data_IF_938359147081
#
_entry.id   IF_938359147081
#
_cell.length_a   1.000
_cell.length_b   1.000
_cell.length_c   1.000
_cell.angle_alpha   90.00
_cell.angle_beta   90.00
_cell.angle_gamma   90.00
#
_symmetry.space_group_name_H-M   'P 1'
#
loop_
_entity.id
_entity.type
_entity.pdbx_description
1 polymer ?
#
# COMPACT_ATOMS: atom_id res chain seq x y z
N UNK A 1 -27.27 5.41 -18.93
CA UNK A 1 -27.62 5.70 -17.11
C UNK A 1 -26.05 5.30 -16.40
N UNK A 2 -25.53 6.05 -16.17
CA UNK A 2 -23.95 6.54 -15.60
C UNK A 2 -24.70 6.83 -14.00
N UNK A 3 -25.30 5.66 -13.25
CA UNK A 3 -25.67 6.55 -12.04
C UNK A 3 -24.64 6.34 -11.09
N UNK A 4 -23.70 7.67 -10.86
CA UNK A 4 -22.89 7.42 -9.62
C UNK A 4 -21.79 6.91 -9.46
N UNK A 5 -20.67 6.67 -10.42
CA UNK A 5 -19.39 6.11 -10.56
C UNK A 5 -18.47 7.18 -9.41
N UNK A 6 -18.30 7.14 -8.02
CA UNK A 6 -17.22 8.01 -7.93
C UNK A 6 -15.61 7.67 -7.88
N UNK A 7 -15.26 8.56 -8.96
CA UNK A 7 -13.47 8.84 -9.38
C UNK A 7 -12.50 7.98 -7.86
N UNK A 8 -11.93 6.62 -8.25
CA UNK A 8 -11.04 6.14 -7.65
C UNK A 8 -10.54 7.42 -6.66
N UNK A 9 -9.73 8.30 -6.79
CA UNK A 9 -8.98 9.31 -6.23
C UNK A 9 -10.05 10.16 -5.44
N UNK A 10 -11.07 10.52 -5.88
CA UNK A 10 -11.84 11.24 -4.52
C UNK A 10 -12.36 10.80 -3.35
N UNK A 11 -12.14 9.50 -2.89
CA UNK A 11 -12.16 8.57 -2.07
C UNK A 11 -11.23 8.95 -1.19
N UNK A 12 -11.94 9.36 0.10
CA UNK A 12 -11.01 9.62 1.28
C UNK A 12 -10.28 8.51 2.16
N UNK A 13 -9.50 9.16 2.77
CA UNK A 13 -9.02 7.15 3.50
C UNK A 13 -9.86 6.77 4.38
N UNK A 14 -10.90 7.17 5.08
CA UNK A 14 -11.98 5.84 5.80
C UNK A 14 -12.69 4.92 4.82
N UNK A 15 -12.98 5.78 3.41
CA UNK A 15 -14.05 5.23 2.27
C UNK A 15 -12.41 4.15 1.55
N UNK A 16 -11.60 4.58 1.83
CA UNK A 16 -10.54 3.49 0.73
C UNK A 16 -10.17 2.36 1.91
N UNK A 17 -10.70 2.27 3.04
CA UNK A 17 -10.17 1.64 3.90
C UNK A 17 -11.07 -0.15 3.26
N UNK A 18 -12.23 0.27 2.93
CA UNK A 18 -13.35 -0.82 2.71
C UNK A 18 -13.42 -1.43 1.37
N UNK A 19 -11.89 -0.42 0.04
CA UNK A 19 -12.00 -0.92 -0.93
C UNK A 19 -11.46 -2.67 -1.29
N UNK A 20 -11.67 -3.19 -2.18
CA UNK A 20 -10.95 -4.56 -2.43
C UNK A 20 -9.96 -4.23 -2.62
N UNK A 21 -9.14 -5.04 -2.50
CA UNK A 21 -7.36 -4.98 -2.75
C UNK A 21 -6.73 -4.62 -3.51
N UNK A 22 -7.28 -4.63 -5.26
CA UNK A 22 -7.11 -3.62 -6.28
C UNK A 22 -7.51 -2.58 -6.81
N UNK A 23 -8.43 -2.19 -5.36
CA UNK A 23 -8.75 -0.94 -5.96
C UNK A 23 -8.17 0.20 -4.60
N UNK A 24 -7.27 -0.69 -3.59
CA UNK A 24 -7.20 -0.27 -2.73
C UNK A 24 -5.01 0.21 -3.65
N UNK A 25 -4.90 -0.70 -4.10
CA UNK A 25 -3.40 -0.69 -4.99
C UNK A 25 -3.61 0.72 -6.12
N UNK A 26 -5.25 1.00 -6.51
CA UNK A 26 -5.20 1.91 -7.47
C UNK A 26 -5.42 3.26 -7.00
N UNK A 27 -6.05 3.45 -5.72
CA UNK A 27 -6.28 4.23 -4.92
C UNK A 27 -5.03 5.07 -5.02
N UNK A 28 -4.41 3.95 -3.74
CA UNK A 28 -2.85 4.38 -3.21
C UNK A 28 -1.94 5.12 -4.66
N UNK A 29 -1.79 4.60 -6.26
CA UNK A 29 -1.35 4.73 -6.84
C UNK A 29 -1.60 6.10 -7.45
N UNK A 30 -3.35 6.28 -7.36
CA UNK A 30 -3.63 7.67 -7.37
C UNK A 30 -2.87 8.76 -6.49
N UNK A 31 -2.50 8.41 -5.43
CA UNK A 31 -1.94 9.41 -4.21
C UNK A 31 -0.69 9.09 -4.41
N UNK A 32 0.11 8.67 -5.86
CA UNK A 32 1.38 8.75 -5.59
C UNK A 32 2.50 7.66 -4.52
N UNK A 33 1.81 7.08 -3.76
CA UNK A 33 2.51 5.89 -2.65
C UNK A 33 2.98 4.57 -3.49
N UNK A 34 2.46 4.06 -4.46
CA UNK A 34 2.86 3.22 -5.28
C UNK A 34 2.83 3.71 -6.61
N UNK A 35 3.82 3.15 -7.46
CA UNK A 35 4.03 3.95 -9.29
C UNK A 35 2.94 2.95 -10.21
N UNK A 36 2.33 3.77 -10.67
CA UNK A 36 1.83 2.84 -11.98
C UNK A 36 2.11 2.29 -12.74
N UNK A 37 3.73 2.23 -13.08
CA UNK A 37 4.44 1.93 -13.77
C UNK A 37 6.26 1.60 -13.34
N UNK A 38 6.63 0.71 -13.53
CA UNK A 38 7.95 -0.10 -12.87
C UNK A 38 9.18 0.10 -13.98
N UNK A 39 10.27 0.34 -13.99
CA UNK A 39 11.31 -0.31 -14.69
C UNK A 39 12.27 -1.23 -14.09
N UNK A 40 12.41 -2.35 -15.08
CA UNK A 40 13.81 -3.33 -14.12
C UNK A 40 14.99 -2.75 -13.43
N UNK A 41 15.11 -2.86 -12.84
CA UNK A 41 16.96 -2.20 -11.94
C UNK A 41 17.37 -2.59 -12.54
N UNK A 42 17.24 -4.11 -13.57
CA UNK A 42 18.10 -4.80 -14.19
C UNK A 42 18.35 -4.40 -15.79
N UNK A 43 17.57 -4.39 -16.53
CA UNK A 43 17.41 -4.78 -18.04
C UNK A 43 17.01 -3.30 -18.26
N UNK A 44 16.21 -2.15 -17.42
CA UNK A 44 15.82 -1.15 -17.54
C UNK A 44 14.28 -0.87 -18.29
N UNK A 45 13.81 -1.85 -18.54
CA UNK A 45 12.75 -2.33 -19.33
C UNK A 45 11.67 -2.36 -18.57
N UNK A 46 10.53 -1.64 -19.05
CA UNK A 46 8.82 -1.62 -18.54
C UNK A 46 8.85 -2.79 -17.81
N UNK A 47 8.28 -3.36 -16.29
CA UNK A 47 7.79 -4.13 -16.08
C UNK A 47 6.28 -4.44 -16.10
N UNK A 48 5.76 -5.57 -15.99
CA UNK A 48 4.14 -5.49 -16.08
C UNK A 48 3.81 -6.34 -14.66
N UNK A 49 2.78 -5.18 -14.47
CA UNK A 49 1.97 -5.77 -13.06
C UNK A 49 1.16 -6.98 -13.22
N UNK A 50 1.63 -8.57 -12.05
CA UNK A 50 0.76 -8.79 -12.47
C UNK A 50 0.27 -9.48 -10.78
N UNK A 51 -1.23 -10.28 -10.91
CA UNK A 51 -1.31 -10.66 -9.65
C UNK A 51 -0.10 -11.93 -8.98
N UNK A 52 -0.36 -11.96 -7.63
CA UNK A 52 0.41 -13.19 -6.94
C UNK A 52 0.38 -13.19 -5.51
N UNK A 53 -0.29 -14.38 -5.30
CA UNK A 53 -0.84 -14.20 -4.14
C UNK A 53 -0.53 -14.80 -2.90
N UNK A 54 0.88 -15.22 -3.31
CA UNK A 54 2.02 -15.43 -2.28
C UNK A 54 2.41 -14.33 -1.77
N UNK A 55 2.03 -13.18 -2.20
CA UNK A 55 2.95 -11.40 -1.74
C UNK A 55 2.00 -10.82 -0.44
N UNK A 56 2.20 -10.29 0.49
CA UNK A 56 1.87 -9.49 1.16
C UNK A 56 0.39 -8.69 0.64
N UNK A 57 0.83 -8.06 -0.76
CA UNK A 57 -0.36 -7.23 -1.38
C UNK A 57 -1.24 -8.12 -2.36
N UNK A 58 -0.94 -9.44 -2.77
CA UNK A 58 -1.36 -9.86 -3.64
C UNK A 58 -0.84 -9.68 -5.23
N UNK A 59 0.25 -8.94 -5.00
CA UNK A 59 0.49 -8.30 -6.32
C UNK A 59 1.99 -7.89 -6.81
N UNK A 60 2.38 -8.45 -7.53
CA UNK A 60 4.20 -8.31 -8.07
C UNK A 60 4.66 -6.94 -9.39
N UNK A 61 5.46 -6.39 -9.65
CA UNK A 61 6.62 -5.91 -10.86
C UNK A 61 6.93 -6.89 -11.25
N UNK A 62 7.01 -7.70 -12.31
CA UNK A 62 7.49 -9.08 -13.34
C UNK A 62 8.32 -8.06 -14.38
N UNK A 63 9.31 -7.90 -14.40
CA UNK A 63 10.21 -7.66 -15.40
C UNK A 63 9.71 -8.89 -16.85
N UNK A 64 9.58 -8.22 -18.35
CA UNK A 64 9.21 -8.76 -19.76
C UNK A 64 9.88 -9.78 -20.31
N UNK A 65 11.27 -9.61 -19.55
CA UNK A 65 12.85 -9.93 -20.57
C UNK A 65 13.77 -10.68 -19.55
N UNK A 66 13.50 -10.54 -18.55
CA UNK A 66 14.67 -11.50 -17.03
C UNK A 66 13.45 -12.58 -16.60
N UNK A 67 13.92 -12.79 -15.51
CA UNK A 67 13.93 -13.63 -14.88
C UNK A 67 13.15 -12.78 -13.20
N UNK A 68 13.45 -11.40 -13.29
CA UNK A 68 13.42 -10.25 -11.82
C UNK A 68 12.06 -9.99 -11.66
N UNK A 69 11.82 -9.61 -10.23
CA UNK A 69 10.50 -10.20 -9.51
C UNK A 69 11.00 -8.40 -8.75
N UNK A 70 9.91 -7.76 -8.57
CA UNK A 70 9.98 -6.79 -7.45
C UNK A 70 8.63 -6.90 -6.56
N UNK A 71 8.68 -6.33 -5.23
CA UNK A 71 7.42 -6.08 -4.73
C UNK A 71 6.47 -5.28 -5.51
N UNK A 72 5.28 -4.95 -5.08
CA UNK A 72 4.35 -3.85 -5.53
C UNK A 72 5.05 -2.21 -4.94
N UNK A 73 5.54 -2.71 -3.88
CA UNK A 73 6.12 -1.81 -2.71
C UNK A 73 7.96 -1.26 -3.23
N UNK A 74 8.09 -1.90 -3.82
CA UNK A 74 9.89 -1.91 -3.81
C UNK A 74 10.13 -0.52 -4.80
N UNK A 75 11.13 0.51 -3.86
CA UNK A 75 11.57 1.62 -3.94
C UNK A 75 10.70 2.42 -3.47
N UNK A 76 9.79 2.70 -2.67
CA UNK A 76 8.69 3.33 -2.07
C UNK A 76 8.90 3.29 -1.08
N UNK A 77 7.80 4.85 0.03
CA UNK A 77 7.92 4.87 1.01
C UNK A 77 7.32 3.15 2.11
N UNK A 78 6.41 2.57 1.22
CA UNK A 78 5.79 1.03 1.63
C UNK A 78 6.81 0.07 1.62
N UNK A 79 7.87 0.27 1.39
CA UNK A 79 8.64 -0.66 0.97
C UNK A 79 9.40 -1.43 2.64
N UNK A 80 9.34 -0.95 3.25
CA UNK A 80 9.57 -1.49 4.61
C UNK A 80 8.07 -2.11 5.26
N UNK A 81 7.32 -2.02 5.30
CA UNK A 81 6.32 -1.68 5.93
C UNK A 81 5.89 -3.67 5.66
N UNK A 82 5.19 -4.03 6.89
CA UNK A 82 5.63 -5.72 6.81
C UNK A 82 3.85 -6.14 6.91
N UNK A 83 2.79 -5.17 6.94
CA UNK A 83 1.45 -5.54 6.61
C UNK A 83 0.87 -5.24 5.63
N UNK A 84 -0.02 -5.72 5.19
CA UNK A 84 -1.04 -5.66 3.97
C UNK A 84 -1.40 -3.90 3.80
N UNK A 85 -1.60 -3.30 2.63
CA UNK A 85 -2.34 -2.33 2.47
C UNK A 85 -3.20 -2.09 3.24
N UNK A 86 -4.52 -2.78 3.60
CA UNK A 86 -5.54 -2.40 4.48
C UNK A 86 -5.45 -2.01 6.03
N UNK A 87 -4.63 -2.92 6.33
CA UNK A 87 -4.19 -2.66 7.40
C UNK A 87 -3.45 -1.82 7.67
N UNK A 88 -1.95 -1.19 6.73
CA UNK A 88 -1.30 -0.38 6.43
C UNK A 88 -2.74 1.31 6.66
N UNK A 89 -3.28 1.33 5.60
CA UNK A 89 -4.62 2.42 5.58
C UNK A 89 -5.34 2.88 7.36
N UNK A 90 -5.94 1.38 7.82
CA UNK A 90 -6.30 1.69 9.21
C UNK A 90 -5.21 2.06 9.99
N UNK A 91 -3.88 1.90 10.36
CA UNK A 91 -2.94 2.30 11.05
C UNK A 91 -2.88 3.90 10.82
N UNK A 92 -2.48 4.44 9.52
CA UNK A 92 -2.94 5.83 9.51
C UNK A 92 -4.14 6.37 9.39
N UNK A 93 -5.11 6.15 9.60
CA UNK A 93 -6.57 6.38 9.84
C UNK A 93 -6.49 6.66 11.92
N UNK A 94 -6.06 5.65 11.92
CA UNK A 94 -6.23 5.43 13.65
C UNK A 94 -5.09 6.44 14.35
N UNK A 95 -4.14 6.38 13.62
CA UNK A 95 -2.82 7.74 13.69
C UNK A 95 -3.31 9.28 13.57
N UNK A 96 -4.14 9.39 12.77
CA UNK A 96 -4.84 10.64 12.30
C UNK A 96 -5.65 11.33 13.08
N UNK A 97 -6.27 10.10 13.67
CA UNK A 97 -6.87 10.33 14.74
C UNK A 97 -7.06 10.21 16.17
N UNK A 98 -5.61 10.31 16.46
CA UNK A 98 -4.55 10.57 18.01
C UNK A 98 -5.08 9.17 18.76
N UNK A 99 -5.71 8.17 18.37
CA UNK A 99 -6.09 7.06 19.02
C UNK A 99 -4.70 6.56 19.40
N UNK A 100 -4.43 6.25 20.84
CA UNK A 100 -3.44 5.77 21.73
C UNK A 100 -2.99 4.33 20.80
N UNK A 101 -1.87 3.94 21.54
CA UNK A 101 -0.89 3.26 20.41
C UNK A 101 -1.18 1.26 21.08
N UNK A 102 -2.06 1.49 22.58
CA UNK A 102 -2.13 0.93 23.18
C UNK A 102 -3.61 0.29 22.23
N UNK A 103 -4.95 0.91 22.25
CA UNK A 103 -6.14 0.84 22.16
C UNK A 103 -5.79 0.27 20.03
N UNK A 104 -4.90 1.03 19.70
CA UNK A 104 -4.16 1.01 18.09
C UNK A 104 -3.69 -0.73 17.93
N UNK A 105 -2.97 -1.15 18.79
CA UNK A 105 -2.67 -2.60 18.95
C UNK A 105 -3.69 -3.62 19.07
N UNK A 106 -4.42 -3.04 20.02
CA UNK A 106 -5.73 -4.06 20.28
C UNK A 106 -6.36 -4.12 18.95
N UNK A 107 -6.99 -2.85 18.14
CA UNK A 107 -8.04 -2.96 17.37
C UNK A 107 -7.18 -3.20 16.33
N UNK A 108 -6.36 -3.40 16.06
CA UNK A 108 -5.48 -3.70 14.88
C UNK A 108 -5.23 -5.15 14.82
N UNK A 109 -4.52 -5.67 15.72
CA UNK A 109 -3.85 -7.25 16.05
C UNK A 109 -2.28 -6.83 15.85
N UNK A 110 -1.68 -5.67 15.81
CA UNK A 110 -0.80 -5.44 15.54
C UNK A 110 0.42 -4.93 16.52
N UNK A 111 1.77 -5.47 16.17
CA UNK A 111 2.63 -5.34 17.80
C UNK A 111 2.90 -4.03 17.59
N UNK A 112 3.08 -3.57 19.33
CA UNK A 112 3.35 -2.13 19.33
C UNK A 112 4.33 -1.64 19.31
N UNK A 113 5.51 -2.09 18.92
CA UNK A 113 6.80 -1.75 18.10
C UNK A 113 6.55 -1.83 16.70
N UNK A 114 5.85 -2.16 15.93
CA UNK A 114 5.37 -2.09 14.21
C UNK A 114 4.42 -0.71 14.45
N UNK A 115 3.38 -0.53 15.09
CA UNK A 115 3.02 0.88 15.26
C UNK A 115 3.78 1.85 15.42
N UNK A 116 5.11 1.92 16.30
CA UNK A 116 5.91 3.16 16.80
C UNK A 116 7.18 3.24 14.90
N UNK A 117 6.85 2.10 14.82
CA UNK A 117 7.89 2.19 13.47
C UNK A 117 7.85 2.63 12.49
N UNK A 118 6.34 2.40 12.38
CA UNK A 118 5.64 2.89 11.20
C UNK A 118 5.19 4.84 11.43
N UNK A 119 4.87 4.76 12.71
CA UNK A 119 4.75 6.49 12.70
C UNK A 119 6.01 7.17 13.24
N UNK A 120 7.15 6.43 13.23
CA UNK A 120 8.26 7.17 13.01
C UNK A 120 9.43 7.27 11.91
N UNK A 121 8.83 6.83 10.87
CA UNK A 121 9.14 6.81 9.56
C UNK A 121 8.79 7.88 8.62
N UNK A 122 7.53 8.24 9.79
CA UNK A 122 7.09 9.88 9.08
C UNK A 122 7.91 10.88 10.04
N UNK A 123 8.50 11.01 10.81
CA UNK A 123 9.10 11.77 11.47
C UNK A 123 10.41 12.45 11.05
N UNK A 124 10.75 11.25 9.77
CA UNK A 124 12.48 11.32 9.78
C UNK A 124 12.52 11.85 7.87
N UNK A 125 10.90 12.01 6.77
CA UNK A 125 10.89 12.84 5.79
C UNK A 125 10.63 14.21 6.25
#
# INVERSE_FOLDING_TARGET
MTLFYKPIDAFKLIEAIDLDQPLIVEWLQSKGLIPKEKKCPKCYKNMKFIKRPDSIDGFAWRCSTDSKRCSLRDGTFLENFRCDLKTFLKVIHYWALQVRQADQKEILQIERQTLITYQHQELLN
#
